data_IF_257094189010
#
_entry.id   IF_257094189010
#
_cell.length_a   1.000
_cell.length_b   1.000
_cell.length_c   1.000
_cell.angle_alpha   90.00
_cell.angle_beta   90.00
_cell.angle_gamma   90.00
#
_symmetry.space_group_name_H-M   'P 1'
#
loop_
_entity.id
_entity.type
_entity.pdbx_description
1 polymer ?
#
# COMPACT_ATOMS: atom_id res chain seq x y z
N UNK A 1 10.44 -14.98 -2.79
CA UNK A 1 11.29 -15.17 -4.01
C UNK A 1 13.16 -15.78 -3.16
N UNK A 2 13.20 -16.43 -4.74
CA UNK A 2 14.82 -17.27 -4.37
C UNK A 2 15.97 -15.83 -4.75
N UNK A 3 15.91 -14.74 -5.92
CA UNK A 3 16.26 -14.26 -6.35
C UNK A 3 16.56 -12.57 -5.49
N UNK A 4 17.18 -11.55 -5.77
CA UNK A 4 16.67 -10.33 -5.75
C UNK A 4 16.28 -9.21 -6.61
N UNK A 5 15.87 -9.66 -8.21
CA UNK A 5 15.39 -9.50 -8.90
C UNK A 5 13.72 -10.13 -9.19
N UNK A 6 13.17 -9.15 -9.40
CA UNK A 6 11.67 -9.99 -10.15
C UNK A 6 11.65 -9.40 -11.29
N UNK A 7 11.53 -10.37 -11.82
CA UNK A 7 10.94 -10.36 -13.52
C UNK A 7 9.65 -9.99 -13.97
N UNK A 8 8.59 -9.08 -14.06
CA UNK A 8 7.27 -9.00 -13.91
C UNK A 8 7.21 -8.94 -16.08
N UNK A 9 6.24 -10.12 -16.17
CA UNK A 9 5.53 -9.78 -17.43
C UNK A 9 4.71 -9.27 -17.80
N UNK A 10 4.53 -7.64 -18.62
CA UNK A 10 3.14 -7.31 -18.94
C UNK A 10 2.91 -8.11 -20.49
N UNK A 11 1.63 -8.07 -20.56
CA UNK A 11 0.79 -8.66 -21.32
C UNK A 11 -0.68 -7.28 -21.89
N UNK A 12 -0.42 -7.02 -22.80
CA UNK A 12 -0.95 -6.25 -23.57
C UNK A 12 -2.52 -7.08 -24.02
N UNK A 13 -3.98 -7.44 -23.35
CA UNK A 13 -4.58 -8.25 -23.67
C UNK A 13 -5.62 -7.32 -24.38
N UNK A 14 -5.77 -7.27 -25.50
CA UNK A 14 -6.60 -6.64 -26.12
C UNK A 14 -7.88 -7.42 -26.86
N UNK A 15 -9.10 -7.35 -25.90
CA UNK A 15 -10.09 -8.10 -26.38
C UNK A 15 -10.48 -8.03 -28.00
N UNK A 16 -10.29 -8.33 -28.70
CA UNK A 16 -10.89 -8.55 -30.49
C UNK A 16 -12.15 -8.80 -30.59
N UNK A 17 -12.82 -8.04 -31.20
CA UNK A 17 -14.25 -8.50 -31.67
C UNK A 17 -14.10 -9.52 -32.81
N UNK A 18 -14.19 -10.40 -33.08
CA UNK A 18 -14.19 -10.86 -34.57
C UNK A 18 -15.19 -11.11 -35.68
N UNK A 19 -15.37 -10.52 -36.27
CA UNK A 19 -15.84 -9.47 -37.59
C UNK A 19 -16.69 -11.38 -38.20
N UNK A 20 -18.15 -11.31 -38.77
CA UNK A 20 -18.32 -12.50 -39.55
C UNK A 20 -17.95 -12.42 -40.81
N UNK A 21 -17.57 -13.56 -40.93
CA UNK A 21 -16.99 -13.81 -42.44
C UNK A 21 -17.59 -14.75 -43.14
N UNK A 22 -17.56 -14.51 -44.69
CA UNK A 22 -18.14 -15.07 -45.68
C UNK A 22 -18.39 -17.03 -45.43
N UNK A 23 -18.73 -17.33 -46.15
CA UNK A 23 -19.25 -19.03 -45.97
C UNK A 23 -18.03 -19.56 -47.10
N UNK A 24 -16.44 -20.16 -46.72
CA UNK A 24 -15.52 -20.22 -47.20
C UNK A 24 -14.78 -18.93 -48.08
N UNK A 25 -14.21 -17.90 -47.19
CA UNK A 25 -13.68 -17.29 -46.90
C UNK A 25 -12.28 -17.49 -46.29
N UNK A 26 -11.10 -17.06 -46.04
CA UNK A 26 -9.61 -16.81 -45.39
C UNK A 26 -9.87 -17.14 -43.79
N UNK A 27 -9.60 -18.48 -43.05
CA UNK A 27 -9.65 -17.80 -41.43
C UNK A 27 -9.05 -16.46 -41.23
N UNK A 28 -9.71 -15.90 -40.39
CA UNK A 28 -8.64 -14.05 -39.57
C UNK A 28 -7.74 -15.07 -38.74
N UNK A 29 -6.30 -14.65 -38.37
CA UNK A 29 -5.25 -14.80 -37.87
C UNK A 29 -5.34 -14.33 -36.70
N UNK A 30 -5.19 -14.89 -35.70
CA UNK A 30 -5.04 -14.25 -34.11
C UNK A 30 -3.74 -13.58 -33.70
N UNK A 31 -3.88 -12.25 -33.97
CA UNK A 31 -2.34 -11.66 -33.67
C UNK A 31 -2.14 -11.81 -32.23
N UNK A 32 -0.35 -12.27 -32.23
CA UNK A 32 -0.13 -13.09 -30.57
C UNK A 32 0.32 -11.86 -29.98
N UNK A 33 -0.36 -12.01 -28.84
CA UNK A 33 0.34 -10.48 -27.85
C UNK A 33 1.40 -10.43 -27.73
N UNK A 34 2.02 -9.33 -27.69
CA UNK A 34 3.40 -8.89 -27.20
C UNK A 34 3.34 -8.64 -25.72
N UNK A 35 4.64 -9.36 -25.19
CA UNK A 35 5.04 -9.71 -24.20
C UNK A 35 6.36 -8.61 -23.73
N UNK A 36 6.15 -7.44 -22.89
CA UNK A 36 7.31 -7.18 -22.32
C UNK A 36 7.88 -7.69 -21.19
N UNK A 37 9.01 -7.86 -20.84
CA UNK A 37 9.86 -8.46 -19.39
C UNK A 37 10.29 -6.98 -19.09
N UNK A 38 9.82 -6.95 -17.40
CA UNK A 38 10.56 -5.47 -16.89
C UNK A 38 11.12 -6.25 -15.42
N UNK A 39 12.50 -5.77 -15.25
CA UNK A 39 13.00 -6.23 -13.80
C UNK A 39 13.06 -5.08 -12.88
N UNK A 40 12.51 -5.72 -11.96
CA UNK A 40 12.80 -4.98 -10.55
C UNK A 40 13.66 -5.36 -9.98
N UNK A 41 14.50 -4.45 -9.04
CA UNK A 41 15.42 -5.01 -8.27
C UNK A 41 14.98 -4.75 -6.49
N UNK A 42 14.93 -6.14 -6.12
CA UNK A 42 14.27 -5.57 -4.16
C UNK A 42 15.44 -4.62 -3.57
N UNK A 43 15.11 -3.51 -2.67
CA UNK A 43 15.53 -2.89 -1.91
C UNK A 43 15.58 -3.28 -0.05
N UNK A 44 16.34 -3.44 -0.04
CA UNK A 44 17.12 -3.81 1.73
C UNK A 44 16.48 -2.47 2.38
N UNK A 45 16.05 -2.80 3.56
CA UNK A 45 16.15 -1.86 5.03
C UNK A 45 16.97 -3.08 5.90
N UNK A 46 17.73 -2.45 6.32
CA UNK A 46 18.08 -3.20 8.08
C UNK A 46 18.60 -2.34 9.05
N UNK A 47 17.73 -2.67 10.26
CA UNK A 47 18.23 -1.66 11.96
C UNK A 47 18.69 -2.97 12.38
N UNK A 48 19.50 -2.09 13.49
CA UNK A 48 20.25 -3.08 14.47
C UNK A 48 20.03 -2.30 16.23
N UNK A 49 20.25 -3.37 16.96
CA UNK A 49 20.03 -2.44 18.67
C UNK A 49 21.32 -3.06 19.27
N UNK A 50 21.76 -3.18 20.44
CA UNK A 50 23.09 -3.30 21.01
C UNK A 50 22.50 -3.23 22.17
N UNK A 51 22.50 -4.11 22.90
CA UNK A 51 22.06 -4.91 24.30
C UNK A 51 23.48 -5.05 25.08
N UNK A 52 24.10 -4.01 25.92
CA UNK A 52 25.01 -3.96 26.72
C UNK A 52 25.04 -5.12 28.07
N UNK A 53 26.19 -6.23 28.35
CA UNK A 53 25.98 -6.55 29.72
C UNK A 53 25.85 -5.49 31.09
N UNK A 54 25.96 -4.56 30.72
CA UNK A 54 26.04 -2.90 31.75
C UNK A 54 24.44 -2.94 31.91
N UNK A 55 23.83 -2.70 30.64
CA UNK A 55 22.48 -1.52 30.81
C UNK A 55 21.80 -3.09 31.48
N UNK A 56 21.94 -4.44 31.82
CA UNK A 56 21.43 -5.26 32.36
C UNK A 56 21.25 -5.10 33.65
N UNK A 57 22.47 -4.92 33.99
CA UNK A 57 23.36 -4.65 35.61
C UNK A 57 22.86 -3.74 36.55
N UNK A 58 21.86 -2.78 35.78
CA UNK A 58 21.48 -1.64 35.95
C UNK A 58 19.75 -0.93 35.87
N UNK A 59 19.27 -2.53 35.98
CA UNK A 59 17.23 -2.57 35.70
C UNK A 59 17.28 -3.03 36.97
N UNK A 60 16.61 -1.88 37.83
CA UNK A 60 15.76 -1.96 38.98
C UNK A 60 14.99 -3.21 39.64
N UNK A 61 15.65 -4.18 39.90
CA UNK A 61 14.44 -5.52 40.20
C UNK A 61 13.01 -4.61 40.91
N UNK A 62 11.85 -4.73 40.02
CA UNK A 62 10.99 -4.98 41.05
C UNK A 62 9.97 -6.24 40.78
N UNK A 63 9.82 -6.57 41.01
CA UNK A 63 9.24 -8.15 41.49
C UNK A 63 10.51 -9.09 41.72
N UNK A 64 9.68 -10.33 42.05
CA UNK A 64 10.83 -11.32 42.26
C UNK A 64 11.00 -12.42 41.03
N UNK A 65 11.47 -11.46 39.84
CA UNK A 65 11.75 -12.15 38.84
C UNK A 65 14.03 -12.80 38.76
N UNK A 66 13.95 -13.70 38.48
CA UNK A 66 15.05 -13.94 38.28
C UNK A 66 16.13 -13.46 37.06
N UNK A 67 17.22 -13.32 37.31
CA UNK A 67 18.00 -12.40 36.36
C UNK A 67 18.02 -13.27 34.84
N UNK A 68 18.09 -14.20 34.66
CA UNK A 68 17.71 -14.89 33.65
C UNK A 68 16.57 -14.13 32.73
N UNK A 69 15.59 -13.96 33.32
CA UNK A 69 14.24 -13.58 32.84
C UNK A 69 14.03 -12.08 32.80
N UNK A 70 14.93 -11.40 33.18
CA UNK A 70 14.98 -9.98 32.99
C UNK A 70 15.68 -9.40 31.63
N UNK A 71 17.34 -10.34 31.19
CA UNK A 71 17.31 -10.37 30.23
C UNK A 71 16.82 -10.71 28.92
N UNK A 72 15.77 -11.72 29.38
CA UNK A 72 14.82 -12.21 28.24
C UNK A 72 13.92 -10.73 27.67
N UNK A 73 13.55 -10.31 28.99
CA UNK A 73 11.86 -9.36 28.74
C UNK A 73 12.96 -8.25 27.79
N UNK A 74 13.91 -7.73 28.49
CA UNK A 74 14.84 -6.20 27.66
C UNK A 74 14.98 -6.97 26.02
N UNK A 75 15.56 -8.44 25.92
CA UNK A 75 15.76 -8.39 24.44
C UNK A 75 14.28 -8.46 23.78
N UNK A 76 13.44 -9.02 24.62
CA UNK A 76 11.73 -9.30 23.90
C UNK A 76 11.15 -7.65 23.59
N UNK A 77 11.94 -6.86 24.80
CA UNK A 77 11.13 -5.40 24.44
C UNK A 77 12.17 -4.35 23.23
N UNK A 78 13.12 -4.40 23.33
CA UNK A 78 14.32 -4.29 22.04
C UNK A 78 13.47 -4.57 21.05
N UNK A 79 13.57 -5.64 20.59
CA UNK A 79 13.14 -6.41 19.29
C UNK A 79 11.54 -5.97 19.07
N UNK A 80 11.03 -6.00 20.00
CA UNK A 80 9.59 -5.42 19.60
C UNK A 80 9.81 -3.78 18.78
N UNK A 81 10.26 -3.23 19.34
CA UNK A 81 10.85 -1.80 18.99
C UNK A 81 11.27 -1.77 17.73
N UNK A 82 12.28 -2.74 17.44
CA UNK A 82 12.83 -2.81 15.99
C UNK A 82 11.93 -2.98 14.52
N UNK A 83 10.73 -4.23 15.52
CA UNK A 83 9.76 -4.87 14.69
C UNK A 83 8.75 -3.71 14.33
N UNK A 84 8.53 -3.01 15.28
CA UNK A 84 7.72 -1.96 15.10
C UNK A 84 7.96 -0.38 14.39
N UNK A 85 9.36 -0.57 14.15
CA UNK A 85 9.97 0.71 12.73
C UNK A 85 9.71 0.14 11.81
N UNK A 86 9.86 -1.32 11.75
CA UNK A 86 10.15 -2.27 10.05
C UNK A 86 8.21 -2.19 9.89
N UNK A 87 7.69 -2.42 10.27
CA UNK A 87 6.30 -2.33 10.05
C UNK A 87 5.69 -0.87 9.86
N UNK A 88 6.25 0.27 10.28
CA UNK A 88 6.05 1.69 9.92
C UNK A 88 6.73 1.42 8.63
N UNK A 89 7.97 0.93 8.49
CA UNK A 89 8.59 1.40 7.08
C UNK A 89 7.48 0.72 6.05
N UNK A 90 7.03 -0.22 6.61
CA UNK A 90 6.11 -0.87 5.43
C UNK A 90 5.13 -0.31 5.09
N UNK A 91 4.71 0.31 5.60
CA UNK A 91 3.03 0.92 5.95
C UNK A 91 3.49 2.44 5.25
N UNK A 92 4.50 3.03 5.10
CA UNK A 92 5.06 3.86 4.32
C UNK A 92 5.55 3.37 2.79
N UNK A 93 5.62 2.20 2.45
CA UNK A 93 6.00 1.25 1.11
C UNK A 93 4.83 1.36 0.55
N UNK A 94 3.62 0.67 1.31
CA UNK A 94 2.64 0.74 0.78
C UNK A 94 1.38 1.66 0.51
N UNK A 95 1.82 3.01 1.31
CA UNK A 95 1.25 4.39 1.10
C UNK A 95 1.61 4.91 -0.38
N UNK A 96 2.79 4.71 -0.71
CA UNK A 96 3.60 5.68 -1.86
C UNK A 96 2.88 4.30 -3.48
N UNK A 97 2.70 2.56 -2.67
CA UNK A 97 2.79 1.88 -3.44
C UNK A 97 0.89 1.94 -4.20
N UNK A 98 0.38 2.64 -3.23
CA UNK A 98 -1.70 3.12 -4.17
C UNK A 98 -1.04 4.28 -4.71
N UNK A 99 0.39 5.17 -4.92
CA UNK A 99 0.48 6.39 -5.79
C UNK A 99 1.40 5.84 -7.04
N UNK A 100 1.59 4.32 -6.67
CA UNK A 100 2.75 4.27 -8.32
C UNK A 100 3.88 4.42 -7.99
N UNK A 101 4.43 4.69 -6.74
CA UNK A 101 5.78 5.14 -6.66
C UNK A 101 6.33 4.31 -5.62
N UNK A 102 7.60 4.25 -5.57
CA UNK A 102 8.51 3.52 -3.95
C UNK A 102 9.59 4.55 -3.96
N UNK A 103 9.05 5.02 -2.84
CA UNK A 103 10.43 6.09 -1.86
C UNK A 103 11.25 5.46 -1.27
N UNK A 104 12.18 6.37 -1.02
CA UNK A 104 13.37 6.09 0.04
C UNK A 104 12.65 6.88 1.08
N UNK A 105 12.59 5.99 2.64
CA UNK A 105 12.16 6.66 3.65
C UNK A 105 12.89 7.81 4.45
N UNK A 106 14.57 8.07 3.81
CA UNK A 106 15.51 8.46 4.42
C UNK A 106 15.42 10.26 3.81
N UNK A 107 15.47 10.45 2.14
CA UNK A 107 14.84 11.40 1.61
C UNK A 107 13.77 12.04 0.70
N UNK A 108 12.88 10.93 0.80
CA UNK A 108 11.78 11.01 -0.08
C UNK A 108 11.96 10.83 -1.00
N UNK A 109 13.26 10.75 -1.53
CA UNK A 109 13.14 10.26 -3.29
C UNK A 109 12.96 9.33 -3.84
N UNK A 110 12.15 9.65 -5.18
CA UNK A 110 11.53 8.81 -5.72
C UNK A 110 12.51 7.17 -6.13
N UNK A 111 12.21 6.08 -5.53
CA UNK A 111 13.33 5.17 -6.04
C UNK A 111 12.81 3.99 -7.03
N UNK A 112 11.55 3.99 -7.37
CA UNK A 112 11.00 3.54 -9.07
C UNK A 112 9.78 4.30 -8.81
N UNK A 113 9.39 4.77 -10.36
CA UNK A 113 8.01 4.87 -10.37
C UNK A 113 7.34 4.04 -11.66
N UNK A 114 6.15 3.63 -11.57
CA UNK A 114 5.92 2.33 -12.13
C UNK A 114 5.34 3.33 -13.22
N UNK A 115 4.83 4.42 -13.25
CA UNK A 115 4.01 5.14 -14.95
C UNK A 115 5.46 5.21 -15.26
N UNK A 116 6.65 5.60 -14.99
CA UNK A 116 8.11 5.90 -15.89
C UNK A 116 8.35 4.31 -16.60
N UNK A 117 8.63 3.31 -15.75
CA UNK A 117 8.32 1.99 -15.64
C UNK A 117 6.97 1.63 -16.79
N UNK A 118 6.70 0.35 -17.10
CA UNK A 118 5.20 0.36 -17.41
C UNK A 118 5.02 1.51 -18.87
N UNK A 119 5.60 2.98 -18.99
CA UNK A 119 5.44 3.64 -19.93
C UNK A 119 3.66 4.42 -20.51
N UNK A 120 3.32 4.73 -18.68
CA UNK A 120 1.86 4.91 -18.67
C UNK A 120 1.88 6.51 -18.46
N UNK A 121 1.44 7.19 -18.77
CA UNK A 121 0.92 8.22 -18.47
C UNK A 121 -0.52 8.27 -17.05
N UNK A 122 0.36 8.43 -15.91
CA UNK A 122 -0.42 8.99 -14.83
C UNK A 122 -2.02 10.08 -15.35
N UNK A 123 -3.44 9.31 -14.71
CA UNK A 123 -4.49 9.47 -14.56
C UNK A 123 -4.36 11.17 -14.47
N UNK A 124 -5.07 12.05 -14.88
CA UNK A 124 -5.09 13.60 -14.40
C UNK A 124 -5.94 13.69 -13.06
N UNK A 125 -5.64 14.42 -12.29
CA UNK A 125 -6.38 14.50 -10.87
C UNK A 125 -7.33 14.99 -10.85
N UNK A 126 -8.41 14.52 -10.03
CA UNK A 126 -10.14 14.77 -10.15
C UNK A 126 -10.23 15.75 -8.97
N UNK A 127 -10.98 16.68 -9.49
CA UNK A 127 -11.60 17.66 -8.58
C UNK A 127 -12.66 16.81 -8.57
N UNK A 128 -12.92 17.07 -7.23
CA UNK A 128 -14.17 16.69 -5.94
C UNK A 128 -14.81 17.98 -6.05
N UNK A 129 -14.69 18.93 -6.03
CA UNK A 129 -15.57 20.43 -5.48
C UNK A 129 -16.20 20.23 -4.39
N UNK A 130 -15.74 19.48 -3.50
CA UNK A 130 -15.66 19.53 -1.75
C UNK A 130 -16.24 21.35 -1.21
N UNK A 131 -15.76 21.85 -1.51
CA UNK A 131 -15.51 23.45 -0.65
C UNK A 131 -16.33 24.44 -1.80
N UNK A 132 -16.97 23.95 -2.71
CA UNK A 132 -18.32 24.12 -3.40
C UNK A 132 -19.58 24.87 -2.07
N UNK A 133 -19.91 25.76 -1.86
CA UNK A 133 -21.14 26.30 -0.64
C UNK A 133 -22.66 26.45 -1.43
N UNK A 134 -22.66 25.86 -2.86
CA UNK A 134 -23.82 25.79 -3.32
C UNK A 134 -23.87 24.54 -4.57
N UNK A 135 -23.38 22.89 -4.26
CA UNK A 135 -23.40 21.85 -4.77
C UNK A 135 -24.86 21.89 -5.51
N UNK A 136 -24.78 21.48 -6.71
CA UNK A 136 -25.85 21.01 -7.62
C UNK A 136 -26.31 19.71 -6.73
N UNK A 137 -27.65 19.19 -6.73
CA UNK A 137 -27.87 17.98 -6.39
C UNK A 137 -27.56 16.86 -7.18
N UNK A 138 -27.11 15.90 -6.48
CA UNK A 138 -26.35 14.48 -7.10
C UNK A 138 -25.14 14.78 -7.80
N UNK A 139 -24.10 16.25 -7.40
CA UNK A 139 -23.03 16.66 -8.08
C UNK A 139 -21.72 15.55 -7.90
N UNK A 140 -21.96 15.41 -6.61
CA UNK A 140 -20.64 14.17 -5.42
C UNK A 140 -20.84 12.96 -6.35
N UNK A 141 -22.04 12.28 -6.13
CA UNK A 141 -22.99 11.23 -6.87
C UNK A 141 -22.41 10.68 -7.97
N UNK A 142 -22.40 12.20 -9.22
CA UNK A 142 -21.72 11.73 -10.47
C UNK A 142 -20.39 11.78 -10.32
N UNK A 143 -19.77 12.73 -9.67
CA UNK A 143 -18.15 12.44 -9.37
C UNK A 143 -17.97 10.92 -8.88
N UNK A 144 -18.14 10.52 -8.07
CA UNK A 144 -17.72 9.55 -8.16
C UNK A 144 -18.33 7.94 -8.69
N UNK A 145 -19.55 8.11 -9.28
CA UNK A 145 -19.67 7.16 -10.64
C UNK A 145 -18.61 7.56 -11.65
N UNK A 146 -18.43 8.72 -12.08
CA UNK A 146 -17.60 8.90 -13.08
C UNK A 146 -16.21 8.62 -12.40
N UNK A 147 -15.62 8.76 -11.34
CA UNK A 147 -14.52 7.94 -10.96
C UNK A 147 -14.35 6.11 -10.98
N UNK A 148 -15.46 5.64 -11.10
CA UNK A 148 -15.84 4.20 -11.07
C UNK A 148 -15.71 4.09 -12.34
N UNK A 149 -16.13 4.63 -13.36
CA UNK A 149 -16.23 4.12 -15.17
C UNK A 149 -14.89 4.53 -15.48
N UNK A 150 -14.17 5.60 -14.99
CA UNK A 150 -12.90 5.90 -15.49
C UNK A 150 -11.56 4.85 -14.78
N UNK A 151 -12.07 4.20 -13.75
CA UNK A 151 -11.12 3.04 -13.72
C UNK A 151 -11.57 1.48 -14.02
N UNK A 152 -13.05 1.47 -14.54
CA UNK A 152 -13.21 0.22 -15.03
C UNK A 152 -12.73 0.62 -16.61
N UNK A 153 -12.39 1.69 -17.30
CA UNK A 153 -12.12 1.90 -18.50
C UNK A 153 -10.64 1.32 -18.57
N UNK A 154 -10.01 1.61 -17.51
CA UNK A 154 -8.23 1.80 -16.91
C UNK A 154 -8.09 -0.20 -17.31
N UNK A 155 -9.19 -0.55 -16.51
CA UNK A 155 -8.58 -1.98 -16.34
C UNK A 155 -8.98 -3.02 -17.15
N UNK A 156 -10.07 -2.49 -18.33
CA UNK A 156 -10.47 -3.33 -19.33
C UNK A 156 -11.52 -4.47 -19.14
N UNK A 157 -11.14 -5.84 -19.60
CA UNK A 157 -12.19 -6.81 -19.65
C UNK A 157 -11.90 -7.45 -18.48
N UNK A 158 -10.75 -7.12 -17.65
CA UNK A 158 -10.29 -8.01 -16.33
C UNK A 158 -11.54 -7.63 -15.59
N UNK A 159 -12.47 -6.89 -15.55
CA UNK A 159 -13.58 -6.77 -14.36
C UNK A 159 -14.28 -7.85 -14.17
N UNK A 160 -14.56 -9.36 -13.77
CA UNK A 160 -15.18 -10.42 -13.75
C UNK A 160 -16.13 -9.70 -12.76
N UNK A 161 -16.28 -8.97 -11.92
CA UNK A 161 -17.61 -8.25 -11.13
C UNK A 161 -17.27 -6.78 -11.12
N UNK A 162 -18.24 -5.94 -10.23
CA UNK A 162 -18.19 -5.10 -9.63
C UNK A 162 -17.19 -4.35 -8.58
N UNK A 163 -16.50 -3.20 -9.29
CA UNK A 163 -14.97 -2.81 -8.79
C UNK A 163 -15.35 -2.11 -7.51
N UNK A 164 -14.90 -2.96 -6.25
CA UNK A 164 -14.66 -2.29 -5.11
C UNK A 164 -13.37 -1.29 -4.93
N UNK A 165 -13.80 0.20 -4.91
CA UNK A 165 -12.83 0.98 -4.97
C UNK A 165 -12.73 1.59 -3.49
N UNK A 166 -11.33 1.92 -2.78
CA UNK A 166 -11.24 2.12 -1.69
C UNK A 166 -10.54 3.65 -1.78
N UNK A 167 -10.73 4.88 -1.16
CA UNK A 167 -9.40 6.06 -1.10
C UNK A 167 -9.34 6.09 0.70
N UNK A 168 -7.84 6.64 0.09
CA UNK A 168 -7.41 6.94 1.80
C UNK A 168 -7.27 8.68 1.46
N UNK A 169 -7.46 9.29 2.22
CA UNK A 169 -8.33 10.75 2.00
C UNK A 169 -7.41 11.29 3.41
N UNK A 170 -7.04 12.24 2.85
CA UNK A 170 -6.79 13.92 3.77
C UNK A 170 -7.41 14.12 4.67
N UNK A 171 -7.04 14.84 5.58
CA UNK A 171 -8.05 15.57 6.80
C UNK A 171 -9.14 16.31 6.37
N UNK A 172 -8.65 17.11 5.69
CA UNK A 172 -9.89 18.39 5.28
C UNK A 172 -10.61 17.73 4.08
N UNK A 173 -9.88 16.78 3.44
CA UNK A 173 -10.69 16.30 2.01
C UNK A 173 -11.77 14.97 2.99
N UNK A 174 -11.16 14.46 3.89
CA UNK A 174 -12.67 13.78 4.60
C UNK A 174 -13.62 14.40 5.51
N UNK A 175 -13.18 15.76 6.09
CA UNK A 175 -13.72 16.86 6.73
C UNK A 175 -15.23 17.28 5.99
N UNK A 176 -14.73 17.50 5.04
CA UNK A 176 -15.57 18.15 3.75
C UNK A 176 -16.22 17.41 3.19
N UNK A 177 -15.64 16.02 3.04
CA UNK A 177 -17.19 15.17 2.15
C UNK A 177 -17.99 14.62 3.40
N UNK A 178 -17.74 14.07 4.77
CA UNK A 178 -18.50 13.88 5.76
C UNK A 178 -20.06 15.49 6.05
N UNK A 179 -19.44 16.92 5.65
CA UNK A 179 -19.92 17.68 5.85
C UNK A 179 -20.93 17.74 4.57
N UNK A 180 -20.90 17.13 3.88
CA UNK A 180 -21.33 17.54 2.39
C UNK A 180 -22.68 17.03 2.67
N UNK A 181 -23.64 17.87 2.02
CA UNK A 181 -25.03 17.66 1.75
C UNK A 181 -25.66 16.34 1.54
N UNK A 182 -25.12 15.89 0.60
CA UNK A 182 -25.66 14.35 -0.09
C UNK A 182 -25.36 13.13 1.00
N UNK A 183 -23.89 13.70 1.31
CA UNK A 183 -23.71 12.28 2.57
C UNK A 183 -24.15 12.43 3.35
N UNK A 184 -24.04 13.52 4.21
CA UNK A 184 -25.09 13.64 5.35
C UNK A 184 -26.52 13.27 5.42
N UNK A 185 -27.22 13.46 4.00
CA UNK A 185 -28.23 13.35 4.33
C UNK A 185 -28.46 11.68 3.90
N UNK A 186 -27.73 11.04 3.07
CA UNK A 186 -27.48 9.71 3.19
C UNK A 186 -27.79 9.11 4.00
N UNK A 187 -27.06 9.46 4.85
CA UNK A 187 -26.45 8.60 6.20
C UNK A 187 -27.49 9.65 7.66
N UNK A 188 -28.03 10.26 7.47
CA UNK A 188 -29.41 10.73 8.62
C UNK A 188 -30.78 9.41 7.97
N UNK A 189 -31.06 9.61 6.74
CA UNK A 189 -31.88 8.58 6.32
C UNK A 189 -31.42 6.98 6.24
N UNK A 190 -30.17 5.98 6.78
CA UNK A 190 -30.24 5.35 7.19
C UNK A 190 -30.08 4.96 8.30
N UNK A 191 -30.68 3.67 8.91
CA UNK A 191 -30.64 3.62 10.53
C UNK A 191 -29.59 3.37 11.61
N UNK A 192 -28.49 3.62 10.60
CA UNK A 192 -26.98 3.69 10.90
C UNK A 192 -27.03 5.39 11.72
N UNK A 193 -27.75 5.91 12.20
CA UNK A 193 -28.02 7.50 12.70
C UNK A 193 -27.42 7.32 13.95
N UNK A 194 -27.62 6.17 14.94
CA UNK A 194 -27.42 5.49 16.22
C UNK A 194 -25.61 5.14 16.67
N UNK A 195 -24.91 5.39 15.56
CA UNK A 195 -23.08 5.92 15.85
C UNK A 195 -22.56 6.78 15.50
N UNK A 196 -23.76 7.81 15.27
CA UNK A 196 -23.17 9.78 14.82
C UNK A 196 -22.99 10.22 16.43
N UNK A 197 -23.32 9.42 17.59
CA UNK A 197 -22.91 9.86 19.05
C UNK A 197 -21.84 9.05 19.41
N UNK A 198 -21.20 8.43 18.88
CA UNK A 198 -19.41 7.94 19.04
C UNK A 198 -18.61 8.72 17.92
N UNK A 199 -17.21 8.60 18.29
CA UNK A 199 -16.17 9.30 17.46
C UNK A 199 -16.30 8.94 15.87
N UNK A 200 -16.71 10.39 14.94
CA UNK A 200 -16.82 9.61 13.37
C UNK A 200 -16.32 8.69 12.99
N UNK A 201 -16.65 7.90 12.37
CA UNK A 201 -16.19 6.78 12.15
C UNK A 201 -15.25 6.75 10.85
N UNK A 202 -14.18 6.41 11.14
CA UNK A 202 -12.95 7.02 10.19
C UNK A 202 -12.75 6.63 8.64
N UNK A 203 -13.96 5.88 8.65
CA UNK A 203 -14.84 5.17 7.04
C UNK A 203 -15.56 5.63 6.80
N UNK A 204 -15.87 5.60 5.93
CA UNK A 204 -17.51 6.34 4.95
C UNK A 204 -17.88 5.78 3.68
N UNK A 205 -18.73 4.98 3.57
CA UNK A 205 -19.34 4.87 2.54
C UNK A 205 -20.41 5.28 1.71
N UNK A 206 -19.77 6.14 0.18
CA UNK A 206 -20.62 7.01 -0.40
C UNK A 206 -20.25 6.55 -2.01
N UNK A 207 -21.69 6.00 -2.68
CA UNK A 207 -21.61 6.42 -4.31
C UNK A 207 -20.29 5.36 -4.65
N UNK A 208 -20.30 4.22 -4.28
CA UNK A 208 -19.72 2.94 -4.52
C UNK A 208 -18.41 2.78 -3.89
N UNK A 209 -17.84 4.03 -3.40
CA UNK A 209 -16.26 3.92 -2.95
C UNK A 209 -16.56 4.18 -1.09
N UNK A 210 -15.66 3.51 -0.92
CA UNK A 210 -15.28 3.79 0.62
C UNK A 210 -14.07 4.73 1.03
N UNK A 211 -14.16 5.49 1.27
CA UNK A 211 -13.51 6.53 2.14
C UNK A 211 -12.79 6.63 3.50
N UNK A 212 -11.64 6.51 3.76
CA UNK A 212 -11.10 6.05 5.14
C UNK A 212 -10.14 7.49 5.23
N UNK A 213 -10.00 7.64 6.20
CA UNK A 213 -9.25 8.74 7.19
C UNK A 213 -8.37 8.69 7.33
N UNK A 214 -6.98 8.68 6.22
CA UNK A 214 -5.30 7.91 6.55
C UNK A 214 -5.24 9.03 7.89
N UNK A 215 -4.79 8.28 8.89
CA UNK A 215 -3.87 8.95 10.07
C UNK A 215 -2.68 9.25 10.25
N UNK A 216 -2.02 8.63 9.43
CA UNK A 216 -0.69 9.09 9.20
C UNK A 216 -0.09 8.14 10.05
N UNK A 217 1.38 7.78 9.62
CA UNK A 217 2.72 7.26 10.48
C UNK A 217 3.51 9.01 11.09
N UNK A 218 4.59 8.50 11.72
CA UNK A 218 5.32 9.34 11.90
C UNK A 218 6.29 9.75 10.70
N UNK A 219 6.51 11.27 9.95
CA UNK A 219 6.57 11.92 9.00
C UNK A 219 6.21 11.35 7.77
N UNK A 220 5.13 10.53 7.48
CA UNK A 220 4.15 10.36 6.11
C UNK A 220 2.63 10.15 6.20
N UNK A 221 1.99 11.05 5.56
CA UNK A 221 0.56 11.17 5.10
C UNK A 221 0.03 11.08 4.23
N UNK A 222 -0.99 11.61 4.34
CA UNK A 222 -1.68 11.56 2.61
C UNK A 222 -1.69 13.15 3.12
N UNK A 223 -1.73 14.40 1.78
CA UNK A 223 -1.92 15.64 2.40
C UNK A 223 -3.18 15.94 2.90
N UNK A 224 -3.75 16.85 3.13
CA UNK A 224 -5.05 17.12 3.91
C UNK A 224 -6.07 17.40 2.50
N UNK A 225 -5.59 18.53 1.70
CA UNK A 225 -6.46 18.12 0.48
C UNK A 225 -6.53 17.22 -0.83
N UNK A 226 -6.16 16.07 -0.36
CA UNK A 226 -5.65 15.32 -1.19
C UNK A 226 -6.86 13.97 -1.04
N UNK A 227 -6.88 13.07 -1.94
CA UNK A 227 -7.18 11.37 -1.82
C UNK A 227 -6.78 10.49 -2.78
N UNK A 228 -5.91 9.11 -2.55
CA UNK A 228 -5.44 8.30 -3.34
C UNK A 228 -6.39 7.16 -3.25
N UNK A 229 -7.01 6.86 -4.93
CA UNK A 229 -8.07 5.66 -4.62
C UNK A 229 -7.26 4.96 -5.73
N UNK A 230 -7.70 3.95 -4.97
CA UNK A 230 -7.02 2.41 -5.66
C UNK A 230 -8.71 1.18 -5.38
N UNK A 231 -8.73 0.03 -6.57
CA UNK A 231 -9.11 -1.31 -6.73
C UNK A 231 -8.88 -1.90 -5.78
N UNK A 232 -10.10 -2.01 -4.76
CA UNK A 232 -9.37 -3.53 -3.80
C UNK A 232 -10.15 -4.98 -4.35
N UNK A 233 -9.64 -5.96 -3.70
CA UNK A 233 -9.82 -7.37 -4.26
C UNK A 233 -9.73 -7.95 -5.70
N UNK A 234 -8.74 -7.11 -6.52
CA UNK A 234 -8.18 -7.53 -7.37
C UNK A 234 -6.74 -8.61 -7.37
N UNK A 235 -6.91 -9.54 -8.01
CA UNK A 235 -5.71 -10.77 -7.37
C UNK A 235 -4.97 -10.21 -8.72
N UNK A 236 -3.74 -9.95 -7.87
CA UNK A 236 -2.46 -9.58 -8.91
C UNK A 236 -2.36 -8.01 -9.38
N UNK A 237 -2.81 -6.99 -8.89
CA UNK A 237 -3.40 -5.64 -8.71
C UNK A 237 -2.03 -5.27 -7.83
N UNK A 238 -1.93 -5.50 -6.73
CA UNK A 238 -1.00 -4.94 -5.42
C UNK A 238 -0.18 -6.26 -4.82
N UNK A 239 0.95 -6.63 -5.05
CA UNK A 239 1.66 -7.88 -4.91
C UNK A 239 3.11 -7.52 -4.20
N UNK A 240 3.57 -7.90 -3.58
CA UNK A 240 4.42 -7.94 -2.18
C UNK A 240 5.73 -9.17 -2.60
N UNK A 241 7.22 -8.51 -3.18
CA UNK A 241 7.63 -9.64 -3.90
C UNK A 241 8.53 -9.56 -2.39
N UNK A 242 9.19 -10.42 -1.53
CA UNK A 242 10.26 -10.85 -0.86
C UNK A 242 11.16 -11.31 -0.91
N UNK A 243 12.69 -10.65 -1.57
CA UNK A 243 13.99 -11.65 -1.78
C UNK A 243 14.39 -12.07 -0.31
N UNK A 244 15.60 -13.04 -0.69
CA UNK A 244 16.05 -13.63 0.52
C UNK A 244 16.85 -12.21 1.26
N UNK A 245 17.71 -12.83 2.34
CA UNK A 245 18.26 -12.34 3.49
C UNK A 245 19.88 -12.18 3.06
N UNK A 246 20.85 -10.97 2.88
CA UNK A 246 22.22 -11.32 2.73
C UNK A 246 23.36 -11.64 3.50
N UNK A 247 22.64 -13.16 4.00
CA UNK A 247 23.24 -14.04 4.76
C UNK A 247 23.38 -15.54 4.02
N UNK A 248 24.61 -16.39 4.55
CA UNK A 248 25.12 -17.49 3.99
C UNK A 248 23.85 -18.52 4.29
N UNK A 249 23.34 -18.53 5.44
CA UNK A 249 21.78 -19.29 5.76
C UNK A 249 20.79 -18.72 4.93
N UNK A 250 20.61 -18.02 4.51
CA UNK A 250 19.01 -17.60 3.14
C UNK A 250 19.65 -17.33 2.36
N UNK A 251 20.70 -17.72 1.10
CA UNK A 251 21.10 -18.22 0.34
C UNK A 251 20.46 -19.44 -0.12
N UNK A 252 19.68 -18.88 -1.75
CA UNK A 252 18.64 -19.39 -2.55
C UNK A 252 17.38 -19.94 -1.41
N UNK A 253 17.46 -19.96 -0.32
CA UNK A 253 15.68 -19.42 0.48
C UNK A 253 14.93 -18.86 -0.29
N UNK A 254 13.65 -19.31 -0.05
CA UNK A 254 12.33 -18.13 -0.39
C UNK A 254 12.29 -16.95 0.81
N UNK A 255 12.34 -15.61 -0.05
CA UNK A 255 12.53 -14.37 1.14
C UNK A 255 11.22 -14.69 1.73
N UNK A 256 11.62 -13.67 2.82
CA UNK A 256 10.96 -13.85 3.70
C UNK A 256 10.20 -12.45 4.71
N UNK A 257 9.05 -12.23 5.05
CA UNK A 257 8.77 -10.51 5.26
C UNK A 257 9.31 -10.04 6.10
N UNK A 258 10.28 -10.68 7.09
CA UNK A 258 11.01 -10.05 8.33
C UNK A 258 12.04 -11.08 8.54
N UNK A 259 13.69 -10.81 8.45
CA UNK A 259 14.69 -11.58 9.24
C UNK A 259 14.50 -10.50 10.64
N UNK A 260 14.74 -11.41 11.38
CA UNK A 260 15.04 -11.33 13.09
C UNK A 260 15.88 -12.09 13.51
N UNK A 261 17.25 -12.06 14.03
CA UNK A 261 18.99 -12.50 14.33
C UNK A 261 19.01 -11.89 15.95
N UNK A 262 19.51 -12.39 16.57
CA UNK A 262 20.16 -12.20 17.59
C UNK A 262 21.77 -12.41 17.72
N UNK A 263 22.82 -11.94 17.48
CA UNK A 263 23.63 -12.25 17.39
C UNK A 263 24.82 -11.70 18.70
N UNK A 264 25.04 -12.56 19.62
CA UNK A 264 25.94 -12.53 20.95
C UNK A 264 27.33 -12.32 20.29
N UNK A 265 28.05 -11.63 21.19
CA UNK A 265 29.46 -11.37 21.03
C UNK A 265 29.92 -12.59 21.63
N UNK A 266 30.97 -12.84 20.28
CA UNK A 266 31.46 -13.98 20.46
C UNK A 266 33.05 -14.25 20.98
N UNK A 267 33.54 -12.72 21.29
CA UNK A 267 34.81 -12.13 21.31
C UNK A 267 35.03 -11.82 22.89
N UNK A 268 34.24 -11.34 23.75
CA UNK A 268 34.02 -11.20 25.38
C UNK A 268 32.78 -11.35 26.10
N UNK A 269 31.67 -11.65 25.36
CA UNK A 269 30.35 -11.61 25.93
C UNK A 269 30.09 -10.36 26.66
N UNK A 270 30.61 -9.13 26.01
CA UNK A 270 30.32 -7.86 26.10
C UNK A 270 28.68 -7.40 26.01
N UNK A 271 28.12 -7.98 25.10
CA UNK A 271 27.11 -7.48 24.53
C UNK A 271 26.02 -8.62 23.79
N UNK A 272 24.80 -8.18 23.24
CA UNK A 272 24.43 -9.24 22.12
C UNK A 272 23.77 -8.05 21.43
N UNK A 273 23.25 -8.24 19.58
CA UNK A 273 23.00 -7.45 18.87
C UNK A 273 21.72 -8.02 18.16
N UNK A 274 20.84 -6.93 18.30
CA UNK A 274 19.44 -7.59 17.70
C UNK A 274 19.48 -7.10 16.39
N UNK A 275 19.19 -7.87 15.29
CA UNK A 275 18.81 -7.07 14.34
C UNK A 275 17.59 -7.45 13.39
N UNK A 276 17.44 -6.85 12.81
CA UNK A 276 15.92 -6.91 11.89
C UNK A 276 16.45 -6.50 9.72
N UNK A 277 16.16 -7.38 9.42
CA UNK A 277 16.22 -7.30 7.31
C UNK A 277 15.16 -7.55 7.01
N UNK A 278 14.44 -6.82 5.66
CA UNK A 278 13.74 -7.09 4.96
C UNK A 278 14.13 -6.90 3.41
N UNK A 279 13.91 -7.23 2.42
CA UNK A 279 13.85 -7.28 1.24
C UNK A 279 12.43 -7.14 0.47
N UNK A 280 11.74 -6.13 0.79
CA UNK A 280 10.56 -6.39 0.26
C UNK A 280 10.78 -4.93 -1.55
N UNK A 281 9.41 -5.87 -1.93
CA UNK A 281 9.51 -4.91 -3.03
C UNK A 281 7.72 -5.21 -3.56
N UNK A 282 7.24 -4.02 -2.79
CA UNK A 282 5.97 -3.74 -3.29
C UNK A 282 5.25 -3.61 -4.58
N UNK A 283 4.54 -3.97 -5.29
CA UNK A 283 4.40 -3.30 -6.48
C UNK A 283 2.89 -3.40 -7.32
N UNK A 284 2.17 -2.47 -7.75
CA UNK A 284 1.33 -2.11 -8.19
C UNK A 284 1.59 -2.82 -9.66
N UNK A 285 1.02 -3.63 -10.56
CA UNK A 285 1.22 -3.95 -11.73
C UNK A 285 0.83 -3.57 -12.71
N UNK A 286 -0.57 -2.89 -12.09
CA UNK A 286 -1.14 -2.01 -13.09
C UNK A 286 -1.39 -0.58 -12.51
N UNK A 287 -0.33 0.49 -12.84
CA UNK A 287 -0.32 1.69 -12.42
C UNK A 287 -1.61 2.50 -12.94
N UNK A 288 -1.90 2.10 -14.46
CA UNK A 288 -2.83 3.09 -14.86
C UNK A 288 -4.48 2.74 -14.07
N UNK A 289 -4.87 1.97 -12.72
CA UNK A 289 -5.71 1.85 -12.41
C UNK A 289 -5.95 2.86 -11.20
N UNK A 290 -5.30 3.60 -10.82
CA UNK A 290 -4.66 4.77 -9.19
C UNK A 290 -5.27 5.56 -10.01
N UNK A 291 -6.05 6.10 -9.16
CA UNK A 291 -6.90 7.73 -8.80
C UNK A 291 -6.18 8.86 -8.13
N UNK A 292 -6.27 10.14 -8.37
CA UNK A 292 -5.63 11.07 -6.91
C UNK A 292 -7.03 11.81 -7.37
N UNK A 293 -7.69 12.39 -6.09
CA UNK A 293 -8.53 13.88 -6.35
C UNK A 293 -7.86 14.51 -5.35
N UNK A 294 -8.20 15.90 -5.27
CA UNK A 294 -8.23 17.42 -4.76
C UNK A 294 -9.72 17.55 -4.13
N UNK A 295 -9.42 18.37 -3.33
CA UNK A 295 -10.68 18.66 -2.42
C UNK A 295 -11.47 19.97 -3.23
N UNK A 296 -10.35 20.67 -4.25
CA UNK A 296 -10.92 21.71 -4.70
C UNK A 296 -10.98 21.71 -5.86
#
# INVERSE_FOLDING_TARGET
MRSRTVVIESRDGTLSLIPFSERGSAYEQQVPDRREMRAFVCRQFKKQDVLWASEIQSVRDFGSESATQQVQTEVAYRLRKLRQDAETTFEYHLLNGIQGLVKDPKDHATVVNYFTEFGITPAAEIDFDLDNATPASGALRKRCQALIESVEDSMGGLSAGAVQIRAECGSAFFADLVAHKEVRETYLNTAAAADLRGRVADEVSFGGITFRRYRGGVGFTVPTDKAFFYPEGIEGLFEIYYAPADTFETVNTLGQPLYARTIPDRDRDEWVRLEIESNPLPICTRPQVLRQARRT
#
